data_IF_468003022024
#
_entry.id   IF_468003022024
#
_cell.length_a   1.000
_cell.length_b   1.000
_cell.length_c   1.000
_cell.angle_alpha   90.00
_cell.angle_beta   90.00
_cell.angle_gamma   90.00
#
_symmetry.space_group_name_H-M   'P 1'
#
loop_
_entity.id
_entity.type
_entity.pdbx_description
1 polymer ?
#
# COMPACT_ATOMS: atom_id res chain seq x y z
N UNK A 1 -9.70 -15.49 14.60
CA UNK A 1 -8.70 -14.76 15.02
C UNK A 1 -8.01 -13.92 14.59
N UNK A 2 -8.06 -12.89 14.47
CA UNK A 2 -6.87 -11.50 13.96
C UNK A 2 -5.56 -11.47 15.48
N UNK A 3 -4.72 -11.09 15.12
CA UNK A 3 -3.69 -10.91 15.65
C UNK A 3 -2.99 -9.75 15.29
N UNK A 4 -3.12 -8.36 15.83
CA UNK A 4 -2.41 -6.85 15.41
C UNK A 4 -1.21 -6.59 16.65
N UNK A 5 -0.08 -6.28 15.62
CA UNK A 5 0.37 -5.74 16.67
C UNK A 5 -0.10 -4.12 17.71
N UNK A 6 -0.39 -3.39 17.18
CA UNK A 6 -1.29 -2.95 17.32
C UNK A 6 -2.62 -2.68 17.31
N UNK A 7 -3.69 -1.43 17.25
CA UNK A 7 -4.94 -1.37 17.25
C UNK A 7 -5.55 -1.70 15.53
N UNK A 8 -7.20 -2.00 15.42
CA UNK A 8 -6.79 -2.37 13.85
C UNK A 8 -7.27 -0.87 13.24
N UNK A 9 -6.76 -0.78 11.96
CA UNK A 9 -6.64 0.29 11.33
C UNK A 9 -5.33 0.98 11.76
N UNK A 10 -4.50 0.61 12.72
CA UNK A 10 -2.89 1.30 12.56
C UNK A 10 -2.52 1.78 11.51
N UNK A 11 -2.34 1.27 10.40
CA UNK A 11 -1.71 1.34 9.47
C UNK A 11 -1.85 2.78 8.48
N UNK A 12 -3.61 2.55 9.08
CA UNK A 12 -4.28 4.20 8.13
C UNK A 12 -4.20 5.21 9.23
N UNK A 13 -4.03 5.11 10.43
CA UNK A 13 -3.94 6.15 11.43
C UNK A 13 -2.46 6.84 11.33
N UNK A 14 -1.12 6.24 10.66
CA UNK A 14 -0.62 6.32 10.60
C UNK A 14 -0.22 7.22 9.08
N UNK A 15 -1.20 7.51 8.13
CA UNK A 15 -1.18 8.45 7.53
C UNK A 15 -0.77 9.57 7.81
N UNK A 16 -0.11 10.27 6.56
CA UNK A 16 -0.44 11.85 6.67
C UNK A 16 -1.61 12.34 6.82
N UNK A 17 -1.64 13.29 7.59
CA UNK A 17 -3.36 13.88 7.87
C UNK A 17 -4.45 14.36 6.32
N UNK A 18 -3.63 14.59 5.45
CA UNK A 18 -4.06 15.32 4.18
C UNK A 18 -3.87 14.26 3.51
N UNK A 19 -3.71 13.30 3.44
CA UNK A 19 -3.47 11.87 2.59
C UNK A 19 -4.73 11.33 2.37
N UNK A 20 -5.46 11.56 1.29
CA UNK A 20 -6.65 10.66 0.74
C UNK A 20 -6.69 9.49 0.18
N UNK A 21 -7.61 8.63 0.39
CA UNK A 21 -7.68 7.65 -0.32
C UNK A 21 -7.82 8.11 -2.15
N UNK A 22 -6.82 7.54 -2.74
CA UNK A 22 -7.15 7.85 -4.62
C UNK A 22 -7.91 7.12 -5.24
N UNK A 23 -8.44 6.28 -4.33
CA UNK A 23 -9.30 5.53 -5.39
C UNK A 23 -11.09 6.37 -4.53
N UNK A 24 -11.68 6.72 -5.72
CA UNK A 24 -13.43 6.80 -5.37
C UNK A 24 -14.01 6.25 -4.81
N UNK A 25 -14.81 7.07 -3.02
CA UNK A 25 -15.97 6.35 -2.80
C UNK A 25 -17.43 6.65 -3.40
N UNK A 26 -18.53 6.09 -3.69
CA UNK A 26 -19.61 6.46 -3.93
C UNK A 26 -20.44 5.88 -3.48
N UNK A 27 -21.97 6.86 -3.45
CA UNK A 27 -22.79 6.30 -2.49
C UNK A 27 -23.95 5.42 -3.11
N UNK A 28 -24.11 5.39 -3.92
CA UNK A 28 -24.46 3.96 -5.68
C UNK A 28 -23.99 4.03 -6.37
N UNK A 29 -24.59 2.96 -6.97
CA UNK A 29 -23.86 2.70 -8.64
C UNK A 29 -24.93 1.95 -9.25
N UNK A 30 -25.51 1.97 -10.19
CA UNK A 30 -26.93 1.87 -11.62
C UNK A 30 -26.48 -0.20 -11.52
N UNK A 31 -25.03 -0.07 -11.11
CA UNK A 31 -24.54 -2.34 -11.72
C UNK A 31 -24.72 -2.52 -10.04
N UNK A 32 -25.26 -2.16 -9.27
CA UNK A 32 -24.79 -2.93 -7.72
C UNK A 32 -23.54 -2.98 -7.34
N UNK A 33 -22.48 -2.57 -8.06
CA UNK A 33 -21.26 -2.99 -7.59
C UNK A 33 -20.83 -2.26 -6.25
N UNK A 34 -20.22 -2.94 -5.24
CA UNK A 34 -20.02 -2.03 -3.92
C UNK A 34 -18.85 -0.94 -3.73
N UNK A 35 -19.06 -0.46 -3.08
CA UNK A 35 -18.24 0.73 -2.99
C UNK A 35 -16.66 0.24 -2.93
N UNK A 36 -16.15 1.02 -4.06
CA UNK A 36 -14.39 0.57 -4.35
C UNK A 36 -13.53 0.32 -2.83
N UNK A 37 -13.75 1.12 -2.04
CA UNK A 37 -13.30 1.08 -0.78
C UNK A 37 -14.02 0.17 0.52
N UNK A 38 -14.96 -0.47 -0.02
CA UNK A 38 -15.79 -1.03 0.91
C UNK A 38 -14.73 -2.19 1.19
N UNK A 39 -15.08 -2.94 2.57
CA UNK A 39 -14.39 -4.25 3.14
C UNK A 39 -15.43 -5.62 2.93
N UNK A 40 -16.95 -4.74 2.77
CA UNK A 40 -17.91 -5.93 2.71
C UNK A 40 -19.11 -5.19 1.54
N UNK A 41 -19.58 -6.14 1.09
CA UNK A 41 -20.61 -6.33 -0.14
C UNK A 41 -21.70 -5.53 0.65
N UNK A 42 -21.75 -5.55 1.51
CA UNK A 42 -22.99 -4.83 2.56
C UNK A 42 -22.66 -3.24 2.90
N UNK A 43 -21.49 -2.79 3.29
CA UNK A 43 -21.36 -1.53 3.72
C UNK A 43 -20.38 -0.85 2.40
N UNK A 44 -20.62 0.93 2.86
CA UNK A 44 -20.18 1.54 1.80
C UNK A 44 -19.45 2.65 2.64
N UNK A 45 -17.88 2.88 2.64
CA UNK A 45 -17.45 4.17 3.00
C UNK A 45 -18.23 5.86 2.93
N UNK A 46 -18.35 6.06 1.82
CA UNK A 46 -19.08 6.95 1.40
C UNK A 46 -20.65 6.72 1.94
N UNK A 47 -21.25 6.37 2.65
CA UNK A 47 -22.42 5.80 3.41
C UNK A 47 -21.76 6.39 4.67
N UNK A 48 -20.47 6.03 5.32
CA UNK A 48 -20.26 6.26 6.18
C UNK A 48 -19.12 7.51 6.68
N UNK A 49 -19.20 7.77 5.89
CA UNK A 49 -18.48 9.19 6.26
C UNK A 49 -18.45 10.47 5.07
N UNK A 50 -19.22 10.25 4.11
CA UNK A 50 -19.99 11.38 3.23
C UNK A 50 -18.78 11.85 2.17
N UNK A 51 -17.89 11.50 2.04
CA UNK A 51 -16.19 11.89 1.65
C UNK A 51 -16.25 11.03 0.45
N UNK A 52 -15.86 11.51 -1.67
CA UNK A 52 -15.63 10.80 -1.99
C UNK A 52 -14.16 10.45 -1.78
N UNK A 53 -13.04 11.03 -1.24
CA UNK A 53 -12.10 10.80 -0.98
C UNK A 53 -11.48 10.76 0.62
N UNK A 54 -11.73 9.79 1.18
CA UNK A 54 -11.35 9.83 2.28
C UNK A 54 -10.11 9.76 2.88
N UNK A 55 -9.92 10.31 4.27
CA UNK A 55 -8.75 9.91 5.09
C UNK A 55 -8.34 8.99 6.00
N UNK A 56 -7.24 8.61 5.93
CA UNK A 56 -6.65 7.75 6.91
C UNK A 56 -7.32 7.01 7.99
N UNK A 57 -7.57 8.33 8.96
CA UNK A 57 -8.71 8.12 10.14
C UNK A 57 -9.47 7.80 9.83
N UNK A 58 -10.28 8.20 8.92
CA UNK A 58 -11.73 8.09 8.61
C UNK A 58 -12.09 6.29 8.41
N UNK A 59 -10.95 6.13 7.67
CA UNK A 59 -10.97 4.34 6.97
C UNK A 59 -10.68 3.68 8.58
N UNK A 60 -9.87 4.14 9.17
CA UNK A 60 -9.56 3.33 10.19
C UNK A 60 -10.96 3.02 11.33
N UNK A 61 -11.68 4.04 11.31
CA UNK A 61 -12.78 4.17 12.13
C UNK A 61 -13.98 3.41 11.35
N UNK A 62 -13.80 3.27 9.87
CA UNK A 62 -15.07 2.94 9.36
C UNK A 62 -14.07 0.87 9.41
N UNK A 63 -12.99 0.67 9.67
CA UNK A 63 -12.36 -0.58 10.11
C UNK A 63 -12.93 -1.31 11.56
N UNK A 64 -13.29 -0.26 12.64
CA UNK A 64 -13.54 -0.50 13.42
C UNK A 64 -15.16 -0.82 13.54
N UNK A 65 -15.64 -0.13 12.75
CA UNK A 65 -17.30 -0.71 12.46
C UNK A 65 -17.44 -1.65 12.11
N UNK A 66 -17.07 -2.45 11.15
CA UNK A 66 -17.11 -3.05 10.04
C UNK A 66 -16.50 -4.31 11.05
N UNK A 67 -15.32 -4.64 11.91
CA UNK A 67 -14.84 -5.46 13.21
C UNK A 67 -16.03 -5.23 14.07
N UNK A 68 -16.25 -4.61 14.66
CA UNK A 68 -17.51 -4.77 15.27
C UNK A 68 -18.97 -5.77 15.25
N UNK A 69 -19.44 -5.30 13.76
CA UNK A 69 -20.48 -5.37 13.09
C UNK A 69 -20.43 -6.96 13.16
N UNK A 70 -19.52 -7.72 12.41
CA UNK A 70 -19.24 -8.61 12.30
C UNK A 70 -18.47 -9.69 13.68
N UNK A 71 -18.59 -8.80 14.40
CA UNK A 71 -17.96 -9.70 15.80
C UNK A 71 -16.90 -10.28 16.23
N UNK A 72 -14.98 -10.26 15.05
CA UNK A 72 -14.42 -10.68 14.93
C UNK A 72 -13.67 -10.35 15.93
N UNK A 73 -13.25 -11.51 16.00
CA UNK A 73 -12.63 -11.77 17.52
C UNK A 73 -10.55 -11.52 17.47
N UNK A 74 -10.35 -10.18 17.95
CA UNK A 74 -8.88 -9.50 17.82
C UNK A 74 -8.09 -9.83 18.86
N UNK A 75 -6.80 -10.20 18.79
CA UNK A 75 -6.00 -10.07 19.98
C UNK A 75 -5.00 -8.70 19.18
N UNK A 76 -5.30 -7.62 20.18
CA UNK A 76 -4.45 -6.52 20.12
C UNK A 76 -4.00 -5.60 21.37
N UNK A 77 -2.78 -5.44 21.48
CA UNK A 77 -1.89 -5.40 20.91
C UNK A 77 -0.92 -6.50 21.11
N UNK A 78 -0.74 -7.21 20.06
CA UNK A 78 0.19 -8.45 19.92
C UNK A 78 0.86 -8.40 18.99
N UNK A 79 2.31 -8.23 19.00
CA UNK A 79 3.21 -8.64 18.19
C UNK A 79 3.72 -9.83 17.96
N UNK A 80 3.52 -10.36 16.77
CA UNK A 80 4.37 -11.85 16.38
C UNK A 80 5.83 -11.58 16.37
N UNK A 81 6.47 -12.22 17.40
CA UNK A 81 8.00 -12.73 16.71
C UNK A 81 8.13 -13.51 16.24
N UNK A 82 7.54 -14.50 16.33
CA UNK A 82 8.33 -16.06 15.40
C UNK A 82 7.14 -16.81 14.80
N UNK A 83 7.03 -17.59 13.74
CA UNK A 83 6.34 -18.16 13.29
C UNK A 83 7.00 -19.80 13.13
N UNK A 84 6.62 -20.61 13.39
CA UNK A 84 7.40 -21.67 12.97
C UNK A 84 6.20 -23.23 12.62
N UNK A 85 6.93 -24.13 12.02
CA UNK A 85 6.04 -25.09 11.94
C UNK A 85 5.95 -26.51 12.35
N UNK A 86 5.00 -26.58 12.62
CA UNK A 86 5.23 -28.07 13.71
C UNK A 86 5.32 -29.39 13.05
N UNK A 87 5.71 -30.39 13.54
CA UNK A 87 5.73 -32.06 13.20
C UNK A 87 4.86 -32.64 12.52
N UNK A 88 3.33 -31.69 12.96
CA UNK A 88 1.94 -31.96 12.92
C UNK A 88 1.67 -31.20 11.65
N UNK A 89 2.32 -30.14 11.17
CA UNK A 89 2.36 -29.74 9.80
C UNK A 89 1.59 -28.26 10.41
N UNK A 90 1.14 -28.07 11.68
CA UNK A 90 0.60 -26.82 12.19
C UNK A 90 1.51 -25.76 11.82
N UNK A 91 0.51 -24.65 12.43
CA UNK A 91 1.54 -23.10 12.52
C UNK A 91 1.74 -22.79 13.81
N UNK A 92 2.58 -22.71 14.60
CA UNK A 92 2.91 -22.07 15.93
C UNK A 92 3.53 -20.71 15.92
N UNK A 93 2.43 -19.91 16.00
CA UNK A 93 2.82 -18.35 16.35
C UNK A 93 3.32 -18.06 17.55
N UNK A 94 4.37 -17.09 18.19
CA UNK A 94 4.74 -16.89 19.64
C UNK A 94 4.71 -15.45 19.28
N UNK A 95 4.31 -14.45 20.51
CA UNK A 95 3.93 -12.86 20.63
C UNK A 95 5.35 -12.25 21.41
N UNK A 96 5.72 -11.11 20.91
CA UNK A 96 6.96 -10.65 21.86
C UNK A 96 6.58 -11.02 23.64
N UNK A 97 5.61 -11.09 23.73
CA UNK A 97 5.08 -11.44 25.28
C UNK A 97 5.31 -13.06 25.34
N UNK A 98 5.29 -13.64 24.70
CA UNK A 98 5.93 -15.28 24.56
C UNK A 98 4.55 -16.01 24.77
N UNK A 99 3.49 -15.33 24.59
CA UNK A 99 2.38 -16.74 23.83
C UNK A 99 2.54 -17.67 22.81
N UNK A 100 1.76 -18.38 23.14
CA UNK A 100 1.65 -19.36 22.03
C UNK A 100 0.69 -19.60 21.04
N UNK A 101 0.22 -19.34 20.06
CA UNK A 101 -0.82 -19.57 19.19
C UNK A 101 -0.59 -20.74 18.55
N UNK A 102 -1.55 -21.96 17.91
CA UNK A 102 -1.34 -22.78 17.14
C UNK A 102 -3.05 -22.66 16.20
N UNK A 103 -2.02 -22.98 15.03
CA UNK A 103 -3.08 -23.15 13.89
C UNK A 103 -3.00 -23.54 12.84
N UNK A 104 -3.70 -24.51 12.13
CA UNK A 104 -4.00 -25.23 11.08
C UNK A 104 -4.10 -24.32 9.59
N UNK A 105 -4.24 -22.73 9.71
CA UNK A 105 -4.22 -22.37 8.40
C UNK A 105 -3.44 -21.18 9.07
N UNK A 106 -2.54 -20.19 8.30
CA UNK A 106 -2.33 -19.14 8.87
C UNK A 106 -2.55 -17.81 7.41
N UNK A 107 -3.05 -16.91 7.94
CA UNK A 107 -3.42 -15.39 6.60
C UNK A 107 -2.45 -14.37 7.30
N UNK A 108 -1.47 -14.37 6.66
CA UNK A 108 0.06 -13.69 6.39
C UNK A 108 -0.90 -12.07 6.07
N UNK A 109 -1.23 -11.04 6.60
CA UNK A 109 -1.92 -9.88 6.28
C UNK A 109 -1.19 -8.44 6.44
N UNK A 110 0.10 -8.48 6.63
CA UNK A 110 0.92 -7.55 7.26
C UNK A 110 1.15 -6.13 6.23
N UNK A 111 0.59 -6.49 5.32
CA UNK A 111 0.31 -5.19 4.27
C UNK A 111 2.09 -4.19 3.81
N UNK A 112 1.94 -3.14 3.57
CA UNK A 112 3.20 -2.68 3.01
C UNK A 112 3.40 -1.10 3.78
N UNK A 113 2.64 -0.30 4.34
CA UNK A 113 3.28 0.54 4.38
C UNK A 113 3.85 0.64 5.71
N UNK A 114 4.02 -0.01 6.65
CA UNK A 114 5.22 -0.13 7.46
C UNK A 114 6.75 -0.89 6.78
N UNK A 115 6.74 -1.25 6.03
CA UNK A 115 7.73 -1.42 5.14
C UNK A 115 8.35 -0.08 4.11
N UNK A 116 8.73 0.74 4.59
CA UNK A 116 9.13 1.74 3.41
C UNK A 116 10.57 1.40 3.17
N UNK A 117 11.01 1.36 1.82
CA UNK A 117 12.02 1.91 1.32
C UNK A 117 13.19 2.25 1.44
N UNK A 118 13.87 2.24 2.41
CA UNK A 118 14.52 3.34 2.79
C UNK A 118 16.19 3.41 2.42
N UNK A 119 16.56 2.84 1.51
CA UNK A 119 17.91 1.86 1.54
C UNK A 119 18.51 1.91 -0.12
N UNK A 120 17.68 2.48 -0.71
CA UNK A 120 17.20 2.57 -2.14
C UNK A 120 18.91 2.94 -3.33
N UNK A 121 19.51 4.28 -2.19
CA UNK A 121 20.68 4.60 -2.74
C UNK A 121 21.35 5.25 -1.62
N UNK A 122 22.70 5.20 -1.15
CA UNK A 122 23.82 5.97 -0.09
C UNK A 122 22.71 7.45 -0.11
N UNK A 123 22.86 7.26 1.43
CA UNK A 123 22.10 8.74 1.90
C UNK A 123 20.33 8.78 2.00
N UNK A 124 19.88 7.71 1.74
CA UNK A 124 18.39 7.89 1.36
C UNK A 124 17.67 7.58 3.17
N UNK A 125 18.55 6.65 3.92
CA UNK A 125 18.49 6.97 5.08
C UNK A 125 18.36 8.52 6.09
N UNK A 126 19.32 9.52 5.31
CA UNK A 126 19.01 10.27 5.88
C UNK A 126 17.98 11.65 4.98
N UNK A 127 17.36 11.05 4.42
CA UNK A 127 15.88 11.58 3.89
C UNK A 127 14.71 11.38 5.24
N UNK A 128 13.58 11.87 4.93
CA UNK A 128 12.09 12.16 5.44
C UNK A 128 11.43 11.04 4.79
N UNK A 129 11.18 9.96 4.90
CA UNK A 129 10.58 8.96 3.83
C UNK A 129 9.17 9.63 4.14
N UNK A 130 8.21 9.28 3.15
CA UNK A 130 6.91 9.89 2.95
C UNK A 130 6.03 9.39 3.87
N UNK A 131 5.89 7.68 4.36
CA UNK A 131 5.51 6.83 5.49
C UNK A 131 6.16 7.36 7.02
N UNK A 132 6.98 8.30 7.17
CA UNK A 132 6.85 8.94 8.19
C UNK A 132 6.15 10.45 8.26
N UNK A 133 6.07 11.09 7.73
CA UNK A 133 5.42 11.84 8.09
C UNK A 133 3.69 12.08 8.35
N UNK A 134 3.48 12.87 9.88
CA UNK A 134 2.27 12.74 10.12
C UNK A 134 1.65 13.82 9.54
N UNK A 135 1.97 15.18 9.37
CA UNK A 135 0.82 16.05 8.88
C UNK A 135 1.71 17.19 7.86
N UNK A 136 1.83 17.15 6.28
CA UNK A 136 2.65 18.10 5.49
C UNK A 136 2.56 19.98 6.55
N UNK A 137 1.30 19.98 6.92
CA UNK A 137 1.31 21.01 8.05
C UNK A 137 2.59 21.54 8.76
N UNK A 138 3.22 20.46 9.27
CA UNK A 138 4.34 20.51 10.58
C UNK A 138 5.49 20.88 9.93
N UNK A 139 5.76 20.37 8.66
CA UNK A 139 6.31 21.53 7.45
C UNK A 139 6.97 22.92 7.77
N UNK A 140 7.77 23.36 8.19
CA UNK A 140 8.29 24.65 8.00
C UNK A 140 8.52 25.52 6.11
N UNK A 141 8.30 26.54 6.04
CA UNK A 141 8.05 26.96 4.43
C UNK A 141 9.77 27.34 4.02
N UNK A 142 10.00 26.27 2.99
CA UNK A 142 11.20 26.07 2.50
C UNK A 142 11.45 25.90 1.13
N UNK A 143 12.19 25.58 0.57
CA UNK A 143 12.43 24.75 -0.95
C UNK A 143 12.56 23.40 -0.39
N UNK A 144 12.13 22.44 -0.75
CA UNK A 144 11.78 21.05 -0.53
C UNK A 144 12.35 20.24 -1.98
N UNK A 145 12.87 19.45 -1.75
CA UNK A 145 13.34 18.38 -2.48
C UNK A 145 12.37 16.87 -2.50
N UNK A 146 11.78 17.27 -3.30
CA UNK A 146 10.88 15.36 -3.34
C UNK A 146 11.56 14.38 -4.38
N UNK A 147 11.92 13.24 -4.07
CA UNK A 147 12.45 12.41 -4.33
C UNK A 147 11.62 11.28 -4.91
N UNK A 148 11.03 10.58 -6.17
CA UNK A 148 9.66 9.89 -6.98
C UNK A 148 9.11 11.05 -7.38
N UNK A 149 8.21 10.10 -8.17
CA UNK A 149 7.19 10.95 -9.32
C UNK A 149 5.78 10.38 -9.53
N UNK A 150 5.59 9.34 -8.40
CA UNK A 150 4.55 8.49 -8.23
C UNK A 150 3.15 9.13 -7.52
N UNK A 151 2.46 8.59 -6.82
CA UNK A 151 1.37 8.75 -6.03
C UNK A 151 1.88 9.65 -4.83
N UNK A 152 2.50 9.01 -3.73
CA UNK A 152 3.05 9.86 -2.59
C UNK A 152 3.84 10.77 -2.99
N UNK A 153 4.57 11.00 -4.30
CA UNK A 153 5.57 12.24 -4.47
C UNK A 153 4.58 12.98 -5.16
N UNK A 154 3.78 13.17 -5.86
CA UNK A 154 2.72 14.16 -6.07
C UNK A 154 1.99 14.53 -4.71
N UNK A 155 1.55 13.58 -3.54
CA UNK A 155 0.75 14.12 -3.01
C UNK A 155 1.63 15.40 -2.03
N UNK A 156 3.09 14.67 -1.60
CA UNK A 156 3.81 15.35 -1.04
C UNK A 156 4.21 16.72 -1.96
N UNK A 157 4.21 16.39 -2.93
CA UNK A 157 4.80 17.76 -3.89
C UNK A 157 3.26 19.20 -3.80
N UNK A 158 2.15 18.60 -3.61
CA UNK A 158 0.77 19.61 -3.95
C UNK A 158 0.92 19.70 -2.50
N UNK A 159 0.80 19.11 -1.34
CA UNK A 159 0.57 19.43 0.04
C UNK A 159 1.75 20.63 0.28
N UNK A 160 2.91 19.99 0.41
CA UNK A 160 4.23 21.07 0.28
C UNK A 160 3.78 22.71 -0.13
N UNK A 161 3.72 22.76 -1.53
CA UNK A 161 2.68 23.71 -2.69
C UNK A 161 1.69 24.67 -1.20
N UNK A 162 0.78 23.82 -1.18
CA UNK A 162 -0.56 24.41 -0.34
C UNK A 162 -0.03 25.15 0.88
N UNK A 163 1.05 24.79 1.98
CA UNK A 163 1.95 25.33 2.90
C UNK A 163 2.29 26.22 2.50
N UNK A 164 2.39 26.66 1.09
CA UNK A 164 3.14 27.35 0.53
C UNK A 164 4.96 27.50 0.84
N UNK A 165 5.49 26.35 0.57
CA UNK A 165 7.07 25.67 0.02
C UNK A 165 7.26 26.02 -1.40
N UNK A 166 8.33 26.06 -1.73
CA UNK A 166 8.82 25.80 -3.49
C UNK A 166 9.47 24.26 -3.37
N UNK A 167 8.71 23.88 -4.58
CA UNK A 167 9.42 22.28 -4.57
C UNK A 167 10.01 21.79 -5.63
N UNK A 168 10.92 21.27 -5.81
CA UNK A 168 11.66 20.38 -6.95
C UNK A 168 11.24 19.15 -7.03
N UNK A 169 10.75 18.21 -7.57
CA UNK A 169 10.46 17.04 -7.98
C UNK A 169 11.49 16.26 -9.16
N UNK A 170 12.04 15.27 -8.40
CA UNK A 170 12.85 14.65 -9.25
C UNK A 170 12.50 13.23 -8.93
N UNK A 171 12.11 13.08 -10.95
CA UNK A 171 12.06 11.70 -11.24
C UNK A 171 12.85 10.75 -11.88
N UNK A 172 12.33 9.76 -12.39
CA UNK A 172 13.54 9.16 -13.17
C UNK A 172 12.32 9.05 -14.61
N UNK A 173 10.98 9.06 -14.57
CA UNK A 173 10.13 9.07 -15.71
C UNK A 173 8.85 9.94 -15.34
N UNK A 174 8.21 10.10 -15.97
CA UNK A 174 6.98 11.05 -16.22
C UNK A 174 5.46 10.32 -16.11
N UNK A 175 5.32 9.78 -14.84
CA UNK A 175 3.97 8.48 -15.21
C UNK A 175 3.17 9.20 -15.44
N UNK A 176 2.74 10.54 -15.18
CA UNK A 176 1.73 10.87 -15.61
C UNK A 176 1.20 11.57 -16.98
N UNK A 177 2.38 11.02 -18.00
CA UNK A 177 2.74 11.41 -19.66
C UNK A 177 2.19 9.52 -19.95
N UNK A 178 1.52 8.87 -18.99
CA UNK A 178 1.36 7.62 -19.82
C UNK A 178 -0.18 7.45 -20.34
N UNK A 179 -0.17 7.06 -21.64
CA UNK A 179 -1.35 7.11 -22.20
C UNK A 179 -1.69 5.07 -22.41
N UNK A 180 -2.76 4.96 -21.90
CA UNK A 180 -3.34 3.62 -22.39
C UNK A 180 -2.78 2.69 -21.77
N UNK A 181 -2.69 2.71 -20.67
CA UNK A 181 -2.27 1.44 -19.36
C UNK A 181 -3.45 0.81 -19.22
N UNK A 182 -3.68 -0.82 -19.28
CA UNK A 182 -4.84 -1.31 -19.01
C UNK A 182 -5.15 -1.67 -17.66
N UNK A 183 -3.64 -1.75 -16.52
CA UNK A 183 -3.66 -1.38 -15.48
C UNK A 183 -3.76 -0.47 -14.63
N UNK A 184 -4.73 -0.30 -13.87
CA UNK A 184 -4.55 1.28 -13.11
C UNK A 184 -3.65 1.21 -11.99
N UNK A 185 -2.62 0.29 -11.50
CA UNK A 185 -1.78 -0.27 -11.08
C UNK A 185 -0.52 0.80 -11.31
N UNK A 186 -0.53 0.63 -12.59
CA UNK A 186 0.74 1.26 -13.52
C UNK A 186 0.34 2.73 -14.10
N UNK A 187 -0.41 3.10 -13.49
CA UNK A 187 -0.68 4.95 -13.79
C UNK A 187 -1.07 5.64 -12.55
N UNK A 188 -0.51 6.75 -12.67
CA UNK A 188 -1.13 7.81 -11.75
C UNK A 188 -2.55 8.13 -11.70
N UNK A 189 -3.36 7.95 -10.23
CA UNK A 189 -4.84 7.67 -10.02
C UNK A 189 -5.52 8.93 -10.57
N UNK A 190 -6.27 8.45 -11.44
CA UNK A 190 -7.49 9.64 -11.91
C UNK A 190 -7.58 11.20 -11.15
N UNK A 191 -7.56 11.31 -9.68
CA UNK A 191 -7.43 11.98 -8.17
C UNK A 191 -6.19 12.72 -8.30
N UNK A 192 -5.25 12.06 -8.31
CA UNK A 192 -3.54 12.79 -8.00
C UNK A 192 -3.15 13.11 -9.60
N UNK A 193 -3.54 13.03 -10.41
CA UNK A 193 -3.57 13.35 -11.72
C UNK A 193 -4.12 14.84 -11.76
N UNK A 194 -5.34 14.40 -11.56
CA UNK A 194 -6.25 16.36 -11.18
C UNK A 194 -5.25 17.23 -10.54
N UNK A 195 -4.78 16.54 -9.28
CA UNK A 195 -4.31 17.38 -8.25
C UNK A 195 -2.75 18.03 -8.72
N UNK A 196 -2.20 16.83 -9.65
CA UNK A 196 -1.07 17.55 -10.08
C UNK A 196 -1.53 18.33 -11.39
N UNK A 197 -1.99 18.27 -12.30
CA UNK A 197 -2.43 18.80 -13.10
C UNK A 197 -3.14 20.40 -12.46
N UNK A 198 -3.44 20.99 -11.65
CA UNK A 198 -4.34 21.76 -10.98
C UNK A 198 -2.77 22.55 -10.42
N UNK A 199 -1.48 22.51 -9.77
CA UNK A 199 -0.01 22.61 -9.78
C UNK A 199 1.08 22.68 -10.75
N UNK A 200 0.84 22.24 -11.80
CA UNK A 200 1.90 21.47 -12.80
C UNK A 200 2.40 23.26 -13.66
N UNK A 201 1.86 24.03 -13.31
CA UNK A 201 2.45 26.08 -13.39
C UNK A 201 2.33 26.55 -12.68
N UNK A 202 2.49 25.90 -11.59
CA UNK A 202 2.88 26.74 -10.22
C UNK A 202 3.76 27.35 -9.93
N UNK A 203 4.03 28.63 -9.80
CA UNK A 203 5.89 28.74 -9.96
C UNK A 203 6.90 29.13 -9.04
N UNK A 204 6.36 28.31 -8.08
CA UNK A 204 7.28 27.58 -6.96
C UNK A 204 7.04 25.84 -7.15
N UNK A 205 6.82 25.67 -8.18
CA UNK A 205 7.14 23.76 -8.22
C UNK A 205 7.84 23.47 -9.82
N UNK A 206 8.93 23.11 -9.70
CA UNK A 206 9.60 22.42 -10.64
C UNK A 206 9.60 20.94 -10.56
N UNK A 207 9.52 20.57 -12.30
CA UNK A 207 9.70 19.14 -12.26
C UNK A 207 10.73 19.03 -13.18
N UNK A 208 11.86 17.74 -12.68
CA UNK A 208 12.96 17.34 -13.13
C UNK A 208 12.72 15.88 -14.01
N UNK A 209 12.34 15.81 -15.09
CA UNK A 209 12.53 14.23 -15.55
C UNK A 209 13.77 13.79 -15.71
N UNK A 210 13.70 12.23 -16.03
CA UNK A 210 15.38 11.67 -16.32
C UNK A 210 16.30 12.33 -15.37
N UNK A 211 15.76 11.95 -13.69
CA UNK A 211 16.28 12.61 -12.46
C UNK A 211 16.51 11.22 -11.63
N UNK A 212 17.12 10.28 -12.08
CA UNK A 212 17.11 9.53 -11.16
C UNK A 212 18.17 9.20 -9.89
N UNK A 213 18.09 9.32 -9.14
CA UNK A 213 18.63 9.93 -7.95
C UNK A 213 19.42 9.20 -7.16
N UNK A 214 20.77 9.34 -7.19
CA UNK A 214 21.93 7.57 -6.80
C UNK A 214 22.53 8.38 -5.38
N UNK A 215 22.64 9.55 -5.11
CA UNK A 215 23.12 9.66 -3.54
C UNK A 215 22.31 11.22 -3.05
N UNK A 216 22.31 11.05 -2.05
CA UNK A 216 22.54 12.39 -0.73
C UNK A 216 23.43 12.80 -0.14
N UNK A 217 23.83 13.77 0.25
CA UNK A 217 25.07 13.72 1.57
C UNK A 217 24.23 15.06 1.87
N UNK A 218 24.79 14.94 3.15
CA UNK A 218 24.62 16.15 4.33
C UNK A 218 25.95 17.21 4.40
N UNK A 219 25.70 18.58 3.71
CA UNK A 219 26.74 19.24 3.60
C UNK A 219 27.01 19.72 4.84
N UNK A 220 28.73 19.70 5.15
CA UNK A 220 29.02 19.96 6.33
C UNK A 220 29.18 21.48 6.46
N UNK A 221 28.76 22.16 7.52
CA UNK A 221 28.40 23.55 7.92
C UNK A 221 27.55 24.27 8.96
N UNK A 222 27.54 25.31 8.98
CA UNK A 222 26.20 26.10 10.24
C UNK A 222 25.26 25.99 9.82
N UNK A 223 24.08 25.18 10.06
CA UNK A 223 22.99 24.66 9.01
C UNK A 223 23.05 23.20 8.78
N UNK A 224 21.65 22.77 8.61
CA UNK A 224 21.48 21.54 7.83
C UNK A 224 21.24 21.82 6.56
N UNK A 225 22.24 21.16 5.22
CA UNK A 225 22.07 21.52 3.94
C UNK A 225 22.27 19.97 3.37
N UNK A 226 21.53 19.91 1.89
CA UNK A 226 21.83 18.26 1.40
C UNK A 226 21.70 18.62 -0.02
N UNK A 227 22.96 17.99 -0.29
CA UNK A 227 22.77 17.93 -1.93
C UNK A 227 22.08 16.32 -2.55
N UNK A 228 21.51 16.73 -3.59
CA UNK A 228 21.14 15.78 -3.91
C UNK A 228 21.47 15.37 -5.29
N UNK A 229 22.02 13.98 -5.55
CA UNK A 229 22.92 13.57 -6.77
C UNK A 229 22.52 12.42 -7.90
N UNK A 230 22.35 12.71 -9.21
CA UNK A 230 21.52 11.73 -10.35
C UNK A 230 22.87 10.87 -10.70
N UNK A 231 22.24 9.47 -11.60
CA UNK A 231 22.76 9.31 -11.79
C UNK A 231 23.37 10.08 -13.74
N UNK A 232 22.83 10.85 -14.23
CA UNK A 232 23.15 11.72 -15.31
C UNK A 232 24.08 13.17 -14.21
N UNK A 233 24.44 12.81 -13.37
CA UNK A 233 25.65 14.00 -13.20
C UNK A 233 25.14 15.47 -12.62
N UNK A 234 23.56 15.37 -12.63
CA UNK A 234 23.24 17.08 -12.09
C UNK A 234 23.26 16.60 -10.72
N UNK A 235 23.08 17.75 -10.02
CA UNK A 235 22.86 17.86 -8.53
C UNK A 235 21.68 19.47 -7.84
N UNK A 236 21.47 19.13 -6.94
CA UNK A 236 20.49 20.15 -6.12
C UNK A 236 20.82 20.38 -4.77
N UNK A 237 20.71 21.83 -4.26
CA UNK A 237 20.98 21.65 -2.65
C UNK A 237 19.78 22.31 -2.45
N UNK A 238 19.38 21.72 -1.30
CA UNK A 238 18.32 22.22 -0.25
C UNK A 238 19.11 22.32 1.16
N UNK A 239 18.16 23.52 2.11
CA UNK A 239 18.51 23.16 3.56
C UNK A 239 17.33 22.61 4.48
N UNK A 240 16.29 21.71 3.17
CA UNK A 240 15.37 21.10 3.76
C UNK A 240 15.80 19.73 3.77
N UNK A 241 15.31 19.16 4.94
CA UNK A 241 15.74 17.54 4.55
C UNK A 241 14.79 17.00 3.34
N UNK A 242 14.79 16.45 2.55
CA UNK A 242 14.95 15.61 0.98
C UNK A 242 13.41 15.06 1.23
N UNK A 243 12.89 15.09 0.55
CA UNK A 243 11.72 13.98 1.04
C UNK A 243 11.79 13.06 0.33
N UNK A 244 11.55 11.64 1.12
CA UNK A 244 11.80 10.35 0.00
C UNK A 244 10.47 9.81 -0.39
N UNK A 245 9.64 9.78 -1.60
CA UNK A 245 8.37 9.23 -2.18
C UNK A 245 9.08 8.30 -2.82
N UNK A 246 9.52 7.08 -2.30
CA UNK A 246 10.17 6.05 -3.62
C UNK A 246 9.56 4.77 -3.16
N UNK A 247 8.29 4.53 -2.20
CA UNK A 247 7.58 3.59 -2.01
C UNK A 247 7.69 2.59 -0.79
N UNK A 248 7.31 1.45 -0.49
CA UNK A 248 7.13 0.54 -0.06
C UNK A 248 8.40 -0.64 -0.45
N UNK A 249 8.88 -1.49 0.20
CA UNK A 249 9.67 -2.45 -0.04
C UNK A 249 8.97 -3.86 -0.77
N UNK A 250 9.55 -4.44 -1.74
CA UNK A 250 8.88 -5.33 -2.50
C UNK A 250 8.63 -6.35 -1.34
N UNK A 251 7.29 -7.24 -1.84
CA UNK A 251 7.34 -8.16 -1.10
C UNK A 251 6.81 -7.50 0.41
N UNK A 252 7.00 -6.46 1.18
CA UNK A 252 6.85 -5.77 2.15
C UNK A 252 6.53 -6.53 3.39
N UNK A 253 5.33 -7.11 3.69
CA UNK A 253 5.34 -7.75 5.28
C UNK A 253 5.58 -9.17 5.02
N UNK A 254 5.38 -9.75 3.72
CA UNK A 254 5.49 -11.30 3.26
C UNK A 254 7.36 -11.65 3.63
N UNK A 255 8.34 -10.87 3.43
CA UNK A 255 9.87 -10.84 4.03
C UNK A 255 9.60 -11.07 5.95
N UNK A 256 8.79 -10.61 6.27
CA UNK A 256 8.84 -11.31 7.59
C UNK A 256 9.09 -12.71 8.08
N UNK A 257 8.48 -13.39 6.94
CA UNK A 257 8.22 -14.72 6.64
C UNK A 257 9.00 -15.23 5.14
N UNK A 258 10.41 -14.38 5.23
CA UNK A 258 10.93 -15.33 3.79
C UNK A 258 10.92 -16.54 3.36
N UNK A 259 11.25 -17.22 4.22
CA UNK A 259 12.06 -18.74 4.52
C UNK A 259 10.55 -19.41 4.07
N UNK A 260 9.27 -19.08 4.34
CA UNK A 260 7.81 -19.46 4.16
C UNK A 260 7.83 -19.36 2.81
N UNK A 261 8.28 -18.46 1.82
CA UNK A 261 7.92 -18.16 0.47
C UNK A 261 8.63 -18.42 -0.32
N UNK A 262 8.75 -18.98 -1.80
CA UNK A 262 9.43 -18.65 -3.00
C UNK A 262 9.07 -17.45 -3.65
N UNK A 263 10.27 -16.78 -3.72
CA UNK A 263 10.40 -15.14 -4.37
C UNK A 263 10.93 -15.40 -5.74
N UNK A 264 9.80 -14.71 -6.77
CA UNK A 264 10.31 -14.31 -8.16
C UNK A 264 11.28 -12.96 -8.31
N UNK A 265 12.13 -12.46 -9.20
CA UNK A 265 13.28 -11.78 -9.50
C UNK A 265 12.92 -10.34 -9.26
N UNK A 266 11.40 -10.08 -9.45
CA UNK A 266 11.29 -8.72 -8.84
C UNK A 266 10.86 -8.76 -7.35
N UNK A 267 11.03 -9.77 -7.06
CA UNK A 267 10.74 -9.79 -5.02
C UNK A 267 9.88 -9.86 -4.62
N UNK A 268 8.78 -10.29 -5.42
CA UNK A 268 7.37 -11.01 -4.79
C UNK A 268 7.77 -12.49 -4.53
N UNK A 269 6.88 -12.80 -3.46
CA UNK A 269 6.33 -14.17 -3.45
C UNK A 269 5.54 -14.89 -4.59
N UNK A 270 5.98 -16.44 -4.96
CA UNK A 270 5.37 -17.02 -5.41
C UNK A 270 4.14 -17.52 -4.96
N UNK A 271 2.86 -17.69 -5.32
CA UNK A 271 1.57 -18.07 -4.90
C UNK A 271 1.42 -18.79 -5.61
N UNK A 272 0.24 -20.08 -5.21
CA UNK A 272 -0.80 -21.04 -5.74
C UNK A 272 -1.84 -19.72 -6.34
N UNK A 273 -3.11 -20.23 -7.00
CA UNK A 273 -3.62 -19.18 -7.72
C UNK A 273 -4.82 -19.27 -6.52
N UNK A 274 -4.81 -19.74 -5.39
CA UNK A 274 -5.21 -19.76 -4.26
C UNK A 274 -4.67 -18.48 -2.99
N UNK A 275 -3.42 -18.32 -3.31
CA UNK A 275 -2.98 -17.37 -2.77
C UNK A 275 -1.75 -17.70 -1.59
N UNK A 276 -2.09 -19.11 -1.73
CA UNK A 276 -0.80 -20.32 -0.59
C UNK A 276 0.18 -20.18 -0.86
N UNK A 277 0.96 -20.06 -0.44
CA UNK A 277 2.56 -20.49 -0.01
C UNK A 277 2.85 -21.95 -1.34
N UNK A 278 3.49 -21.57 -2.07
CA UNK A 278 3.80 -22.50 -2.62
C UNK A 278 4.70 -23.37 -2.20
N UNK A 279 5.39 -23.63 -0.76
CA UNK A 279 5.89 -24.51 -0.08
C UNK A 279 5.49 -25.18 0.84
N UNK A 280 4.39 -24.00 1.65
CA UNK A 280 3.95 -24.48 3.22
C UNK A 280 2.45 -24.37 3.08
N UNK A 281 1.74 -25.32 2.59
CA UNK A 281 -0.04 -25.68 2.05
C UNK A 281 -0.32 -25.37 3.71
N UNK A 282 -1.82 -24.37 3.43
CA UNK A 282 -2.11 -23.49 4.79
C UNK A 282 -1.56 -22.55 5.13
N UNK A 283 -0.40 -22.10 4.81
CA UNK A 283 -0.01 -20.28 4.51
C UNK A 283 -0.54 -19.48 3.45
N UNK A 284 -1.28 -18.52 3.69
CA UNK A 284 -1.72 -17.65 2.89
C UNK A 284 -1.44 -15.67 2.82
N UNK A 285 -0.68 -15.58 1.93
CA UNK A 285 -0.89 -13.94 1.77
C UNK A 285 -1.95 -13.10 1.31
N UNK A 286 -2.32 -12.42 1.66
CA UNK A 286 -3.37 -11.13 1.08
C UNK A 286 -2.87 -10.16 1.43
N UNK A 287 -3.34 -8.66 0.42
CA UNK A 287 -3.37 -7.67 0.09
C UNK A 287 -2.43 -7.40 -0.93
N UNK A 288 -1.55 -5.75 -0.78
CA UNK A 288 -0.87 -5.41 -2.11
C UNK A 288 -0.10 -6.22 -3.15
N UNK A 289 0.59 -6.79 -2.20
CA UNK A 289 1.75 -7.96 -2.81
C UNK A 289 1.37 -9.10 -3.73
N UNK A 290 0.30 -9.76 -3.51
CA UNK A 290 -0.34 -10.29 -3.96
C UNK A 290 0.17 -10.60 -5.85
N UNK A 291 0.15 -11.18 -6.66
CA UNK A 291 0.38 -10.94 -8.59
C UNK A 291 -0.03 -12.22 -8.79
N UNK A 292 -0.55 -12.24 -10.08
CA UNK A 292 -1.10 -13.42 -10.57
C UNK A 292 -0.64 -13.11 -12.09
N UNK A 293 -0.53 -13.72 -12.93
CA UNK A 293 -0.43 -13.89 -14.44
C UNK A 293 0.00 -11.89 -15.02
N UNK A 294 0.50 -11.32 -14.46
CA UNK A 294 0.92 -10.50 -14.59
C UNK A 294 -0.24 -9.04 -13.60
N UNK A 295 -1.58 -9.64 -13.33
CA UNK A 295 -2.32 -8.45 -12.33
C UNK A 295 -1.67 -8.09 -11.33
N UNK A 296 -1.76 -7.18 -11.00
CA UNK A 296 -1.39 -6.31 -9.56
C UNK A 296 -2.85 -6.05 -8.55
N UNK A 297 -2.40 -6.60 -7.34
CA UNK A 297 -3.34 -6.20 -6.80
C UNK A 297 -3.18 -5.28 -5.57
N UNK A 298 -2.75 -4.09 -5.50
CA UNK A 298 -2.42 -3.09 -5.15
C UNK A 298 -3.89 -2.12 -4.41
N UNK A 299 -4.55 -2.57 -4.91
CA UNK A 299 -6.00 -1.63 -4.47
C UNK A 299 -7.44 -2.07 -3.50
N UNK A 300 -7.72 -1.82 -3.02
CA UNK A 300 -8.70 -2.33 -2.12
C UNK A 300 -9.92 -3.02 -2.72
N UNK A 301 -10.73 -2.39 -4.18
CA UNK A 301 -11.84 -3.15 -5.00
C UNK A 301 -10.58 -4.51 -5.46
N UNK A 302 -9.35 -4.28 -5.59
CA UNK A 302 -8.14 -5.44 -6.29
C UNK A 302 -8.37 -6.66 -5.35
N UNK A 303 -7.43 -6.45 -4.40
CA UNK A 303 -7.57 -7.45 -3.01
C UNK A 303 -8.42 -8.16 -2.86
N UNK A 304 -9.02 -7.60 -2.23
CA UNK A 304 -10.40 -8.05 -1.54
C UNK A 304 -11.30 -9.00 -2.81
N UNK A 305 -11.09 -9.40 -3.92
CA UNK A 305 -11.69 -10.38 -4.70
C UNK A 305 -11.10 -11.02 -4.22
N UNK A 306 -10.08 -11.32 -3.47
CA UNK A 306 -8.90 -12.47 -3.57
C UNK A 306 -9.04 -13.24 -1.84
N UNK A 307 -10.47 -12.80 -1.34
CA UNK A 307 -10.71 -12.97 0.38
C UNK A 307 -11.53 -13.82 0.18
N UNK A 308 -12.81 -14.43 -1.01
CA UNK A 308 -13.38 -15.35 -0.96
C UNK A 308 -12.71 -16.91 -1.50
N UNK A 309 -11.83 -16.44 -2.54
CA UNK A 309 -10.75 -17.55 -3.10
C UNK A 309 -9.85 -18.05 -1.76
N UNK A 310 -9.42 -17.22 -1.25
CA UNK A 310 -8.65 -17.61 -0.03
C UNK A 310 -9.44 -18.32 0.92
N UNK A 311 -10.85 -17.64 1.34
CA UNK A 311 -11.96 -18.26 2.10
C UNK A 311 -12.05 -19.97 1.85
N UNK A 312 -13.01 -20.17 0.77
CA UNK A 312 -12.76 -21.42 0.22
C UNK A 312 -11.96 -22.83 -0.09
N UNK A 313 -10.33 -21.96 -0.88
CA UNK A 313 -9.10 -22.48 -0.10
C UNK A 313 -8.93 -23.40 1.32
N UNK A 314 -9.11 -22.41 2.97
CA UNK A 314 -8.74 -22.80 3.70
C UNK A 314 -9.49 -23.48 4.36
N UNK A 315 -11.44 -23.06 3.95
CA UNK A 315 -12.38 -24.61 3.81
C UNK A 315 -12.01 -25.41 3.33
N UNK A 316 -11.53 -25.97 2.22
CA UNK A 316 -11.25 -26.93 1.88
C UNK A 316 -10.10 -27.73 2.37
N UNK A 317 -9.02 -26.89 2.97
CA UNK A 317 -7.67 -27.48 3.34
C UNK A 317 -8.16 -27.97 4.72
N UNK A 318 -8.65 -27.27 5.93
CA UNK A 318 -9.61 -28.02 6.41
C UNK A 318 -11.24 -28.98 6.91
N UNK A 319 -11.44 -29.24 5.50
CA UNK A 319 -12.22 -30.55 5.48
C UNK A 319 -13.80 -30.16 5.71
N UNK A 320 -13.55 -28.23 5.64
CA UNK A 320 -14.86 -27.93 6.01
C UNK A 320 -16.24 -27.39 5.11
N UNK A 321 -17.08 -27.11 5.07
CA UNK A 321 -18.06 -26.77 3.89
C UNK A 321 -17.70 -25.43 3.23
N UNK A 322 -17.38 -24.71 2.37
CA UNK A 322 -17.20 -23.78 1.67
C UNK A 322 -18.94 -22.86 0.99
N UNK A 323 -20.16 -23.91 1.13
CA UNK A 323 -21.92 -23.47 1.07
C UNK A 323 -21.79 -21.62 1.49
N UNK A 324 -22.27 -20.94 1.21
CA UNK A 324 -22.28 -19.99 1.66
C UNK A 324 -21.25 -18.82 0.85
N UNK A 325 -19.94 -18.96 0.95
CA UNK A 325 -19.12 -18.19 0.76
C UNK A 325 -19.25 -17.62 -0.95
N UNK A 326 -19.48 -17.77 -1.43
CA UNK A 326 -19.82 -17.67 -3.08
C UNK A 326 -20.83 -16.39 -3.21
N UNK A 327 -21.80 -16.40 -2.27
CA UNK A 327 -22.93 -15.60 -2.07
C UNK A 327 -22.28 -14.16 -1.41
N UNK A 328 -21.39 -14.05 -1.16
CA UNK A 328 -20.77 -12.68 -0.23
C UNK A 328 -20.05 -11.61 -1.32
N UNK A 329 -19.82 -12.46 -2.37
CA UNK A 329 -19.02 -11.64 -3.29
C UNK A 329 -19.95 -12.18 -4.50
N UNK A 330 -20.40 -11.28 -5.08
CA UNK A 330 -20.69 -11.55 -7.01
C UNK A 330 -18.99 -11.46 -7.30
N UNK A 331 -18.53 -12.54 -7.75
CA UNK A 331 -17.06 -12.59 -8.56
C UNK A 331 -18.29 -12.84 -10.02
N UNK A 332 -17.52 -11.89 -10.89
CA UNK A 332 -17.96 -12.31 -12.21
C UNK A 332 -18.01 -13.51 -12.22
N UNK A 333 -18.61 -14.37 -12.85
CA UNK A 333 -18.47 -16.01 -13.19
C UNK A 333 -17.63 -16.58 -13.91
N UNK A 334 -16.79 -15.63 -14.70
CA UNK A 334 -16.02 -16.07 -15.84
C UNK A 334 -15.02 -15.26 -15.38
N UNK A 335 -13.25 -15.55 -15.21
CA UNK A 335 -12.16 -14.76 -15.51
C UNK A 335 -11.57 -14.18 -16.23
N UNK A 336 -12.13 -13.84 -17.50
CA UNK A 336 -11.77 -13.85 -18.50
C UNK A 336 -11.62 -12.28 -19.00
N UNK A 337 -12.27 -11.77 -18.21
CA UNK A 337 -12.96 -10.29 -19.41
C UNK A 337 -11.64 -9.04 -19.98
N UNK A 338 -10.53 -9.66 -18.75
CA UNK A 338 -9.13 -8.85 -18.83
C UNK A 338 -8.04 -9.83 -19.35
N UNK A 339 -8.16 -10.85 -19.54
CA UNK A 339 -6.83 -11.94 -20.99
C UNK A 339 -6.80 -11.87 -21.77
N UNK A 340 -7.61 -10.93 -22.07
CA UNK A 340 -7.56 -10.42 -24.60
C UNK A 340 -7.03 -9.40 -23.99
N UNK A 341 -5.84 -8.86 -24.55
CA UNK A 341 -4.90 -7.70 -25.22
C UNK A 341 -6.02 -6.71 -25.91
N UNK A 342 -7.32 -7.07 -26.55
CA UNK A 342 -8.27 -6.30 -27.06
C UNK A 342 -9.44 -5.86 -25.88
N UNK A 343 -9.60 -5.62 -24.89
CA UNK A 343 -10.69 -5.64 -23.92
C UNK A 343 -10.40 -3.65 -23.87
N UNK A 344 -11.32 -3.58 -24.28
CA UNK A 344 -11.56 -1.53 -24.50
C UNK A 344 -12.52 -1.48 -23.55
N UNK A 345 -12.55 -1.66 -22.46
CA UNK A 345 -13.37 -1.23 -20.99
C UNK A 345 -13.18 0.53 -20.83
#
# INVERSE_FOLDING_TARGET
LVVDSHEVGASFMRWPEETRFITPSFFSNPFGQPDLNAMTPDSSLALFCGEEHPGGKTYASYLKVVLDEYQIPVMAPARIAKVALLSSGNFILTTEAGEKLETRSLIWATGEFQFPDRLIFPGADICCHYGDVTSWKDFRKGEYIVIGGYESAVDAAVNLLENGSSVKMLTRSAPWSANHISDPSLSLSPYTRERLNRVMNHRLFEIYEDADVCEVIRMPGPGSSYKVHTTNGRAWATDEVPVLATGFQCGGGARQLAAFFEWNDDGYPVLTDEDCSTLFPGLYLVGPHVRHAGNIYCFIYKFRQRFPVVAESITRHLGLSSEGLRDWWILPSEPDCCADDDCAC
#
